data_IF_637179107900
#
_entry.id   IF_637179107900
#
_cell.length_a   1.000
_cell.length_b   1.000
_cell.length_c   1.000
_cell.angle_alpha   90.00
_cell.angle_beta   90.00
_cell.angle_gamma   90.00
#
_symmetry.space_group_name_H-M   'P 1'
#
loop_
_entity.id
_entity.type
_entity.pdbx_description
1 polymer ?
#
# COMPACT_ATOMS: atom_id res chain seq x y z
N UNK A 1 21.69 -4.00 -37.75
CA UNK A 1 21.28 -3.24 -37.53
C UNK A 1 20.76 -3.01 -36.01
N UNK A 2 21.34 -2.09 -35.47
CA UNK A 2 20.96 -1.70 -33.77
C UNK A 2 19.41 -0.61 -33.88
N UNK A 3 18.44 -0.94 -33.31
CA UNK A 3 17.23 -0.40 -33.29
C UNK A 3 17.06 0.31 -31.73
N UNK A 4 16.13 1.47 -31.92
CA UNK A 4 15.99 2.30 -30.10
C UNK A 4 14.38 3.00 -30.82
N UNK A 5 14.05 3.06 -29.93
CA UNK A 5 12.67 3.74 -29.36
C UNK A 5 12.43 4.29 -27.94
N UNK A 6 12.07 5.64 -27.57
CA UNK A 6 11.88 5.84 -26.49
C UNK A 6 10.44 7.05 -26.48
N UNK A 7 10.09 7.16 -25.33
CA UNK A 7 8.86 8.29 -25.21
C UNK A 7 9.30 9.24 -23.98
N UNK A 8 9.12 10.28 -23.61
CA UNK A 8 9.15 11.03 -22.54
C UNK A 8 7.70 11.12 -22.22
N UNK A 9 6.65 11.03 -21.49
CA UNK A 9 5.76 10.99 -21.04
C UNK A 9 5.41 12.26 -20.10
N UNK A 10 6.77 13.37 -19.61
CA UNK A 10 6.97 14.26 -18.80
C UNK A 10 5.99 15.39 -19.79
N UNK A 11 6.79 15.42 -21.04
CA UNK A 11 6.26 16.30 -22.31
C UNK A 11 4.91 15.95 -22.84
N UNK A 12 3.92 14.69 -22.36
CA UNK A 12 2.85 14.50 -22.72
C UNK A 12 1.88 15.26 -21.94
N UNK A 13 1.44 17.07 -22.83
CA UNK A 13 0.32 17.66 -22.16
C UNK A 13 -0.90 16.92 -21.86
N UNK A 14 -1.51 16.14 -22.82
CA UNK A 14 -2.73 15.28 -22.19
C UNK A 14 -2.73 14.35 -21.17
N UNK A 15 -1.51 14.21 -20.60
CA UNK A 15 -1.22 13.09 -19.05
C UNK A 15 -0.16 13.13 -18.52
N UNK A 16 0.44 14.74 -18.24
CA UNK A 16 1.60 15.43 -17.41
C UNK A 16 2.19 14.72 -16.54
N UNK A 17 2.26 13.14 -17.51
CA UNK A 17 3.54 12.02 -17.20
C UNK A 17 3.12 11.06 -17.29
N UNK A 18 3.84 9.82 -16.06
CA UNK A 18 3.38 8.57 -15.44
C UNK A 18 3.79 8.20 -14.91
N UNK A 19 3.83 7.19 -13.98
CA UNK A 19 2.51 6.12 -14.53
C UNK A 19 0.96 6.86 -13.99
N UNK A 20 1.31 7.62 -12.59
CA UNK A 20 -0.16 7.84 -11.83
C UNK A 20 0.21 9.21 -11.38
N UNK A 21 -0.51 10.46 -10.65
CA UNK A 21 -0.54 11.33 -9.89
C UNK A 21 -0.21 10.59 -8.59
N UNK A 22 0.93 11.35 -7.98
CA UNK A 22 1.35 11.02 -6.36
C UNK A 22 0.83 12.10 -5.54
N UNK A 23 0.74 11.76 -4.10
CA UNK A 23 0.19 12.61 -3.15
C UNK A 23 1.34 13.13 -2.21
N UNK A 24 1.46 14.84 -2.15
CA UNK A 24 2.61 15.16 -1.55
C UNK A 24 1.89 14.92 -0.22
N UNK A 25 3.12 15.29 0.77
CA UNK A 25 2.85 15.01 2.48
C UNK A 25 1.61 16.00 2.32
N UNK A 26 0.45 15.45 3.38
CA UNK A 26 -0.65 16.05 4.09
C UNK A 26 -1.88 16.19 2.87
N UNK A 27 -1.73 15.94 1.69
CA UNK A 27 -2.71 15.97 0.78
C UNK A 27 -3.74 14.91 0.45
N UNK A 28 -3.47 13.60 0.64
CA UNK A 28 -3.96 12.65 0.92
C UNK A 28 -5.04 12.54 2.06
N UNK A 29 -4.68 12.87 3.53
CA UNK A 29 -4.88 12.97 4.61
C UNK A 29 -6.45 14.54 4.72
N UNK A 30 -5.74 15.42 3.67
CA UNK A 30 -6.81 16.75 3.92
C UNK A 30 -7.82 16.32 2.74
N UNK A 31 -7.54 15.81 1.35
CA UNK A 31 -8.16 16.40 0.42
C UNK A 31 -8.39 14.20 -0.35
N UNK A 32 -7.85 13.43 0.28
CA UNK A 32 -8.54 12.63 -0.23
C UNK A 32 -9.66 11.60 -0.49
N UNK A 33 -10.49 11.95 0.61
CA UNK A 33 -12.12 11.56 0.66
C UNK A 33 -13.01 12.24 -0.34
N UNK A 34 -12.42 13.18 -1.44
CA UNK A 34 -13.61 13.65 -2.16
C UNK A 34 -12.95 13.07 -3.71
N UNK A 35 -11.47 12.38 -3.78
CA UNK A 35 -10.98 12.09 -4.87
C UNK A 35 -12.07 11.62 -5.93
N UNK A 36 -13.09 10.77 -5.30
CA UNK A 36 -14.16 10.58 -6.71
C UNK A 36 -15.39 10.83 -5.92
N UNK A 37 -15.95 11.33 -5.19
CA UNK A 37 -17.15 11.85 -4.83
C UNK A 37 -17.46 12.44 -5.95
N UNK A 38 -18.80 12.42 -6.47
CA UNK A 38 -19.31 12.61 -7.64
C UNK A 38 -20.13 14.34 -7.31
N UNK A 39 -19.95 15.49 -8.27
CA UNK A 39 -19.91 16.49 -8.09
C UNK A 39 -21.70 16.85 -9.13
N UNK A 40 -23.07 16.92 -8.63
CA UNK A 40 -23.78 16.90 -9.43
C UNK A 40 -24.02 15.54 -10.05
N UNK A 41 -24.28 15.70 -11.40
CA UNK A 41 -23.76 14.59 -12.22
C UNK A 41 -22.72 14.54 -12.98
N UNK A 42 -21.61 15.14 -12.38
CA UNK A 42 -20.36 14.70 -13.01
C UNK A 42 -19.97 13.82 -11.85
N UNK A 43 -19.32 12.28 -12.64
CA UNK A 43 -19.17 11.26 -11.92
C UNK A 43 -17.57 10.98 -11.99
N UNK A 44 -16.57 10.64 -11.36
CA UNK A 44 -15.09 10.61 -11.44
C UNK A 44 -14.50 9.19 -11.81
N UNK A 45 -13.96 8.67 -12.62
CA UNK A 45 -13.17 8.00 -13.09
C UNK A 45 -11.58 7.71 -13.24
N UNK A 46 -11.01 7.34 -14.19
CA UNK A 46 -9.48 7.71 -13.88
C UNK A 46 -8.51 6.15 -12.46
N UNK A 47 -7.66 5.58 -13.44
CA UNK A 47 -7.01 5.06 -12.45
C UNK A 47 -6.44 5.62 -10.66
N UNK A 48 -6.63 6.67 -10.84
CA UNK A 48 -6.67 7.73 -9.53
C UNK A 48 -7.53 7.48 -8.54
N UNK A 49 -8.88 6.74 -9.74
CA UNK A 49 -9.88 6.90 -8.58
C UNK A 49 -10.39 5.77 -7.88
N UNK A 50 -9.38 4.94 -8.45
CA UNK A 50 -9.81 2.98 -8.08
C UNK A 50 -9.17 2.90 -6.58
N UNK A 51 -9.97 1.75 -6.05
CA UNK A 51 -9.58 1.01 -4.76
C UNK A 51 -8.60 -0.56 -4.78
N UNK A 52 -7.82 -0.53 -6.05
CA UNK A 52 -7.44 -1.90 -6.25
C UNK A 52 -6.67 -1.45 -7.39
N UNK A 53 -5.70 -1.96 -7.26
CA UNK A 53 -4.17 -1.41 -7.92
C UNK A 53 -4.17 0.20 -9.39
N UNK A 54 -5.03 1.28 -8.13
CA UNK A 54 -4.68 2.41 -8.82
C UNK A 54 -3.00 2.90 -9.09
N UNK A 55 -3.24 3.42 -10.39
CA UNK A 55 -1.87 3.87 -10.94
C UNK A 55 -1.75 2.91 -11.95
N UNK A 56 -2.69 1.43 -11.91
CA UNK A 56 -2.48 0.56 -13.15
C UNK A 56 -3.72 0.60 -13.99
N UNK A 57 -3.38 0.05 -15.44
CA UNK A 57 -4.92 0.09 -16.47
C UNK A 57 -5.64 -1.31 -15.51
N UNK A 58 -5.45 -1.96 -14.56
CA UNK A 58 -6.69 -2.45 -14.18
C UNK A 58 -7.33 -1.60 -12.96
N UNK A 59 -7.03 -1.04 -12.55
CA UNK A 59 -7.67 0.35 -11.75
C UNK A 59 -8.56 1.14 -13.02
N UNK A 60 -8.03 1.53 -13.72
CA UNK A 60 -8.50 2.62 -14.75
C UNK A 60 -9.51 1.67 -15.37
N UNK A 61 -9.70 0.12 -15.52
CA UNK A 61 -10.78 -0.43 -15.60
C UNK A 61 -11.85 -0.57 -14.37
N UNK A 62 -11.42 -1.11 -13.07
CA UNK A 62 -12.38 -0.86 -12.53
C UNK A 62 -13.23 0.71 -11.37
N UNK A 63 -12.12 1.70 -12.06
CA UNK A 63 -12.31 3.21 -11.64
C UNK A 63 -13.58 3.09 -12.44
N UNK A 64 -13.25 3.24 -14.50
CA UNK A 64 -14.11 3.36 -15.37
C UNK A 64 -15.31 2.77 -15.08
N UNK A 65 -16.09 1.30 -14.55
CA UNK A 65 -17.14 0.19 -14.84
C UNK A 65 -17.63 1.14 -13.50
N UNK A 66 -16.93 1.25 -12.41
CA UNK A 66 -17.66 2.34 -11.36
C UNK A 66 -18.61 3.20 -11.47
N UNK A 67 -17.58 4.24 -12.11
CA UNK A 67 -17.90 5.15 -12.07
C UNK A 67 -19.64 5.08 -13.18
N UNK A 68 -19.76 4.49 -14.43
CA UNK A 68 -20.51 4.26 -14.65
C UNK A 68 -21.80 3.73 -14.19
N UNK A 69 -20.90 2.76 -13.56
CA UNK A 69 -22.73 1.87 -12.81
C UNK A 69 -23.14 3.26 -11.73
N UNK A 70 -22.41 3.99 -11.02
CA UNK A 70 -22.46 5.24 -10.18
C UNK A 70 -23.93 5.93 -11.25
N UNK A 71 -23.31 6.53 -12.32
CA UNK A 71 -24.40 7.26 -13.38
C UNK A 71 -25.57 6.23 -13.29
N UNK A 72 -25.31 5.06 -13.45
CA UNK A 72 -26.69 3.98 -13.66
C UNK A 72 -27.42 3.62 -13.02
N UNK A 73 -26.34 3.70 -11.28
CA UNK A 73 -27.81 4.08 -10.39
C UNK A 73 -28.39 4.95 -9.71
N UNK A 74 -27.53 6.35 -10.55
CA UNK A 74 -27.92 7.32 -10.46
C UNK A 74 -29.72 7.86 -10.88
N UNK A 75 -29.67 6.64 -12.24
CA UNK A 75 -30.77 6.90 -13.30
C UNK A 75 -32.16 6.21 -12.85
N UNK A 76 -31.68 4.84 -12.21
CA UNK A 76 -32.54 3.63 -11.54
C UNK A 76 -32.58 2.87 -12.25
N UNK A 77 -31.09 2.59 -13.64
CA UNK A 77 -30.98 1.30 -13.88
C UNK A 77 -30.23 -0.28 -12.80
N UNK A 78 -29.75 0.25 -12.19
CA UNK A 78 -29.33 -0.15 -11.20
C UNK A 78 -29.31 -0.28 -9.86
N UNK A 79 -29.35 -1.38 -8.54
CA UNK A 79 -29.74 -0.91 -7.14
C UNK A 79 -27.97 -0.42 -6.65
N UNK A 80 -28.13 0.42 -5.59
CA UNK A 80 -26.65 1.18 -5.47
C UNK A 80 -25.24 -0.08 -4.85
N UNK A 81 -26.33 -1.42 -4.61
CA UNK A 81 -25.17 -2.09 -4.30
C UNK A 81 -24.61 -2.97 -5.27
N UNK A 82 -25.22 -2.50 -5.96
CA UNK A 82 -24.79 -3.25 -7.82
C UNK A 82 -22.99 -2.10 -8.13
N UNK A 83 -22.80 -1.07 -7.83
CA UNK A 83 -21.89 -0.28 -7.78
C UNK A 83 -20.60 -0.71 -7.57
N UNK A 84 -20.11 -1.26 -6.33
CA UNK A 84 -19.28 -1.94 -5.97
C UNK A 84 -19.27 -3.68 -6.62
N UNK A 85 -19.03 -3.63 -7.39
CA UNK A 85 -18.43 -5.58 -8.15
C UNK A 85 -17.47 -5.94 -7.84
N UNK A 86 -16.99 -7.00 -7.19
CA UNK A 86 -15.83 -7.74 -7.23
C UNK A 86 -15.76 -8.35 -7.79
N UNK A 87 -14.65 -8.45 -9.02
CA UNK A 87 -14.29 -9.08 -10.23
C UNK A 87 -13.72 -10.56 -9.58
N UNK A 88 -14.58 -11.83 -10.34
CA UNK A 88 -13.95 -12.93 -10.04
C UNK A 88 -12.10 -12.70 -10.61
N UNK A 89 -11.53 -14.42 -9.95
CA UNK A 89 -10.12 -14.18 -10.20
C UNK A 89 -10.21 -14.73 -11.17
N UNK A 90 -9.40 -14.73 -12.79
CA UNK A 90 -9.03 -15.14 -13.84
C UNK A 90 -8.54 -16.46 -13.69
N UNK A 91 -9.14 -17.89 -13.66
CA UNK A 91 -8.60 -19.26 -13.61
C UNK A 91 -7.26 -19.24 -14.44
N UNK A 92 -6.68 -19.19 -15.47
CA UNK A 92 -5.82 -18.71 -16.28
C UNK A 92 -4.23 -18.10 -15.25
N UNK A 93 -5.00 -17.19 -14.55
CA UNK A 93 -3.66 -16.59 -13.66
C UNK A 93 -3.92 -16.37 -12.61
N UNK A 94 -3.78 -17.16 -11.56
CA UNK A 94 -4.05 -17.50 -10.72
C UNK A 94 -3.18 -16.90 -9.78
N UNK A 95 -3.66 -15.54 -8.25
CA UNK A 95 -2.47 -15.13 -7.56
C UNK A 95 -2.24 -16.02 -6.72
N UNK A 96 -0.85 -16.08 -6.37
CA UNK A 96 0.23 -16.48 -5.77
C UNK A 96 -0.01 -15.97 -4.33
N UNK A 97 -0.14 -16.34 -2.96
CA UNK A 97 0.06 -15.99 -1.78
C UNK A 97 1.17 -15.20 -1.50
N UNK A 98 1.30 -14.41 -1.10
CA UNK A 98 2.88 -13.31 -0.30
C UNK A 98 2.55 -14.58 0.66
N UNK A 99 3.65 -15.29 0.59
CA UNK A 99 4.27 -15.75 2.04
C UNK A 99 5.18 -15.31 2.73
N UNK A 100 5.33 -15.39 3.64
CA UNK A 100 6.74 -14.89 4.64
C UNK A 100 7.07 -16.13 5.63
N UNK A 101 8.68 -16.15 5.53
CA UNK A 101 9.37 -17.03 6.63
C UNK A 101 8.73 -16.77 7.91
N UNK A 102 9.58 -17.60 8.98
CA UNK A 102 9.61 -17.34 10.37
C UNK A 102 10.60 -16.23 10.64
N UNK A 103 11.91 -16.03 10.15
CA UNK A 103 12.82 -15.71 9.98
C UNK A 103 12.33 -13.90 9.78
N UNK A 104 11.85 -13.53 8.75
CA UNK A 104 10.86 -12.36 8.24
C UNK A 104 9.68 -11.78 9.11
N UNK A 105 9.33 -12.86 9.76
CA UNK A 105 8.41 -12.29 10.66
C UNK A 105 8.33 -11.95 12.54
N UNK A 106 9.66 -12.47 12.72
CA UNK A 106 10.29 -12.32 13.91
C UNK A 106 11.67 -11.72 14.05
N UNK A 107 12.60 -11.80 12.69
CA UNK A 107 14.39 -11.09 13.46
C UNK A 107 13.73 -9.42 13.70
N UNK A 108 14.21 -9.04 14.66
CA UNK A 108 13.99 -7.39 14.63
C UNK A 108 14.49 -6.74 14.50
N UNK A 109 13.87 -5.93 14.11
CA UNK A 109 14.37 -4.42 13.83
C UNK A 109 15.87 -3.96 14.22
N UNK A 110 16.32 -2.92 13.91
CA UNK A 110 18.13 -2.40 14.06
C UNK A 110 17.51 -2.13 15.72
N UNK A 111 16.83 -0.94 16.02
CA UNK A 111 16.65 -0.49 17.25
C UNK A 111 16.44 -1.41 18.17
N UNK A 112 15.49 -2.25 18.03
CA UNK A 112 15.24 -3.42 18.98
C UNK A 112 15.92 -4.82 18.80
N UNK A 113 16.66 -4.72 18.11
CA UNK A 113 18.19 -5.57 18.19
C UNK A 113 19.20 -5.06 19.20
N UNK A 114 19.66 -3.55 19.02
CA UNK A 114 20.43 -3.10 20.04
C UNK A 114 19.41 -3.19 21.43
N UNK A 115 18.72 -2.56 21.53
CA UNK A 115 17.68 -2.56 22.78
C UNK A 115 18.01 -4.01 23.54
N UNK A 116 17.84 -5.50 22.57
CA UNK A 116 17.68 -6.60 23.15
C UNK A 116 19.30 -6.71 23.92
N UNK A 117 19.88 -6.50 22.54
CA UNK A 117 21.20 -6.34 22.93
C UNK A 117 22.33 -6.00 24.45
N UNK A 118 22.02 -5.01 24.57
CA UNK A 118 21.80 -3.97 25.63
C UNK A 118 21.42 -4.86 26.69
N UNK A 119 20.15 -5.00 26.35
CA UNK A 119 19.27 -5.56 27.83
C UNK A 119 20.16 -6.55 27.99
N UNK A 120 20.16 -7.98 27.06
CA UNK A 120 21.32 -8.93 27.54
C UNK A 120 22.42 -8.41 28.10
N UNK A 121 23.36 -8.06 27.45
CA UNK A 121 24.40 -7.20 28.61
C UNK A 121 24.43 -6.77 29.74
N UNK A 122 23.46 -6.01 29.67
CA UNK A 122 23.04 -5.54 31.41
C UNK A 122 22.46 -6.54 32.47
N UNK A 123 21.85 -7.52 31.74
CA UNK A 123 21.32 -8.82 32.81
C UNK A 123 22.79 -9.46 32.97
N UNK A 124 23.64 -10.01 31.82
CA UNK A 124 25.00 -10.23 32.20
C UNK A 124 25.70 -9.95 33.08
N UNK A 125 25.90 -8.50 33.27
CA UNK A 125 26.90 -7.72 34.04
C UNK A 125 26.08 -7.90 35.34
N UNK A 126 24.73 -7.66 35.94
CA UNK A 126 23.88 -7.71 36.82
C UNK A 126 24.34 -9.26 37.54
N UNK A 127 24.34 -10.53 36.47
CA UNK A 127 24.70 -11.52 37.09
C UNK A 127 26.07 -12.32 37.78
N UNK A 128 27.11 -11.77 36.86
CA UNK A 128 28.58 -11.46 37.26
C UNK A 128 28.68 -10.93 38.63
N UNK A 129 28.00 -9.71 38.99
CA UNK A 129 27.88 -8.65 40.16
C UNK A 129 27.27 -9.13 41.26
N UNK A 130 26.54 -10.12 40.96
CA UNK A 130 25.60 -11.07 41.96
C UNK A 130 26.44 -11.76 42.77
N UNK A 131 27.23 -13.01 41.68
CA UNK A 131 27.93 -14.34 41.76
C UNK A 131 29.28 -13.55 42.51
N UNK A 132 29.65 -12.33 42.10
CA UNK A 132 31.38 -11.66 42.97
C UNK A 132 30.93 -12.05 44.45
N UNK A 133 29.25 -11.12 44.90
CA UNK A 133 29.55 -10.12 46.08
C UNK A 133 28.51 -11.53 46.80
N UNK A 134 27.98 -12.58 46.20
CA UNK A 134 27.07 -13.70 47.11
C UNK A 134 28.19 -14.94 47.12
N UNK A 135 29.03 -15.33 46.44
CA UNK A 135 29.89 -16.64 46.36
C UNK A 135 31.26 -16.57 46.75
N UNK A 136 31.63 -15.26 47.04
CA UNK A 136 33.24 -14.87 47.62
C UNK A 136 32.93 -14.70 48.97
N UNK A 137 33.62 -15.30 49.61
CA UNK A 137 33.68 -14.66 51.18
C UNK A 137 34.23 -12.83 51.52
N UNK A 138 33.50 -12.13 52.04
CA UNK A 138 34.32 -11.10 52.78
C UNK A 138 35.61 -11.22 53.66
N UNK A 139 36.48 -10.79 52.80
CA UNK A 139 37.66 -11.13 53.91
C UNK A 139 37.61 -9.80 55.10
#
# INVERSE_FOLDING_TARGET
AVHYEEKDWCEEQYSGGCYSAFFPPGMFVQFGRVLREPFGRIYFAGTETATKWSGYMDGAVQAGERAAREVMCAIGIIPETAIWTLEPEVEEFPGRPIITTFWERHLPSVPVFLMVLSFSTCMAVASVVVSRNVCLPRA
#
